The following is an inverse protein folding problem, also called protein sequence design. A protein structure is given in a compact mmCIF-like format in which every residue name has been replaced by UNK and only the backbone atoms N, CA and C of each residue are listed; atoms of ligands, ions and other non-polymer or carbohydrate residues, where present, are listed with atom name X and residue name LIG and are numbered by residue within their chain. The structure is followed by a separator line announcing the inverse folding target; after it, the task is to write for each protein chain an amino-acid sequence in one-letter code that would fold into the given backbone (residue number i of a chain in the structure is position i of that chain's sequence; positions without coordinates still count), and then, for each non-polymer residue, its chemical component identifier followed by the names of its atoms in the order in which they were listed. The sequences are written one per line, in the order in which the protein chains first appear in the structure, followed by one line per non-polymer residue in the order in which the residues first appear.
data_IF_486749716483
#
_entry.id   IF_486749716483
#
_cell.length_a   1.000
_cell.length_b   1.000
_cell.length_c   1.000
_cell.angle_alpha   90.00
_cell.angle_beta   90.00
_cell.angle_gamma   90.00
#
_symmetry.space_group_name_H-M   'P 1'
#
loop_
_entity.id
_entity.type
_entity.pdbx_description
1 polymer ?
#
# COMPACT_ATOMS: atom_id res chain seq x y z
N UNK A 1 34.17 -31.21 7.69
CA UNK A 1 32.93 -30.90 8.50
C UNK A 1 33.45 -29.31 9.48
N UNK A 2 31.76 -29.11 8.98
CA UNK A 2 32.11 -27.82 9.54
C UNK A 2 31.64 -28.32 11.19
N UNK A 3 32.38 -27.25 12.11
CA UNK A 3 32.25 -27.27 13.55
C UNK A 3 31.50 -26.32 14.21
N UNK A 4 30.01 -26.53 13.69
CA UNK A 4 29.13 -25.62 13.78
C UNK A 4 28.58 -26.05 15.42
N UNK A 5 28.45 -26.17 16.10
CA UNK A 5 28.17 -26.75 17.95
C UNK A 5 26.22 -26.16 17.89
N UNK A 6 25.40 -27.48 18.00
CA UNK A 6 24.03 -27.25 18.12
C UNK A 6 23.43 -26.01 18.25
N UNK A 7 24.11 -25.35 19.14
CA UNK A 7 24.29 -23.96 19.98
C UNK A 7 24.48 -22.59 18.88
N UNK A 8 25.00 -22.88 17.88
CA UNK A 8 25.14 -21.53 17.16
C UNK A 8 24.34 -21.02 16.38
N UNK A 9 23.13 -21.91 15.96
CA UNK A 9 21.76 -21.00 15.61
C UNK A 9 20.66 -20.38 16.69
N UNK A 10 20.76 -20.82 17.69
CA UNK A 10 20.72 -19.80 18.52
C UNK A 10 20.92 -18.80 18.91
N UNK A 11 22.76 -18.86 19.21
CA UNK A 11 23.14 -17.63 19.36
C UNK A 11 23.21 -16.13 18.05
N UNK A 12 23.39 -16.75 16.92
CA UNK A 12 22.95 -16.60 16.08
C UNK A 12 21.54 -15.35 15.50
N UNK A 13 20.44 -15.99 15.85
CA UNK A 13 19.21 -15.32 16.10
C UNK A 13 19.20 -14.43 17.41
N UNK A 14 20.10 -14.62 18.14
CA UNK A 14 20.31 -13.36 19.55
C UNK A 14 21.14 -12.62 18.79
N UNK A 15 22.39 -12.89 18.05
CA UNK A 15 23.22 -11.55 17.86
C UNK A 15 22.41 -10.62 16.81
N UNK A 16 21.63 -11.43 15.43
CA UNK A 16 21.12 -11.15 14.28
C UNK A 16 20.02 -9.77 15.51
N UNK A 17 19.43 -10.71 16.29
CA UNK A 17 18.09 -9.83 16.79
C UNK A 17 18.38 -8.49 17.22
N UNK A 18 19.71 -8.86 18.32
CA UNK A 18 20.58 -7.41 18.85
C UNK A 18 20.87 -6.37 17.65
N UNK A 19 21.41 -7.06 17.20
CA UNK A 19 22.29 -6.10 15.69
C UNK A 19 20.75 -5.80 14.93
N UNK A 20 19.93 -6.12 14.47
CA UNK A 20 18.75 -4.94 14.10
C UNK A 20 17.94 -4.46 14.73
N UNK A 21 17.84 -4.57 16.10
CA UNK A 21 17.07 -3.74 17.01
C UNK A 21 17.60 -2.46 17.42
N UNK A 22 19.24 -2.38 17.51
CA UNK A 22 20.37 -1.45 17.52
C UNK A 22 19.92 -0.34 16.18
N UNK A 23 20.16 -1.27 15.18
CA UNK A 23 20.24 -0.60 13.86
C UNK A 23 18.38 0.04 13.32
N UNK A 24 17.97 -0.63 12.98
CA UNK A 24 16.40 -0.53 12.09
C UNK A 24 15.22 -0.66 13.05
N UNK A 25 15.32 -1.25 14.56
CA UNK A 25 13.97 -2.07 15.47
C UNK A 25 14.19 -0.48 15.78
N UNK A 26 14.48 0.19 16.42
CA UNK A 26 14.23 1.70 17.18
C UNK A 26 13.56 2.70 16.15
N UNK A 27 14.48 2.91 15.22
CA UNK A 27 13.47 3.46 14.02
C UNK A 27 12.19 2.76 13.48
N UNK A 28 12.15 2.18 13.12
CA UNK A 28 10.57 1.33 13.05
C UNK A 28 9.84 1.63 14.01
N UNK A 29 10.21 1.02 15.42
CA UNK A 29 9.28 0.79 16.68
C UNK A 29 9.04 2.70 16.67
N UNK A 30 9.56 3.58 16.64
CA UNK A 30 9.29 5.09 17.05
C UNK A 30 8.16 5.25 16.00
N UNK A 31 8.31 5.18 14.53
CA UNK A 31 7.42 5.48 13.22
C UNK A 31 6.66 4.52 13.34
N UNK A 32 6.32 3.04 13.74
CA UNK A 32 5.05 2.31 14.18
C UNK A 32 4.06 3.31 15.46
N UNK A 33 5.02 3.54 16.38
CA UNK A 33 4.59 4.60 17.12
C UNK A 33 3.84 5.63 17.08
N UNK A 34 4.05 6.49 16.17
CA UNK A 34 3.64 7.84 15.74
C UNK A 34 2.51 7.45 14.65
N UNK A 35 2.48 6.71 13.69
CA UNK A 35 1.34 6.10 13.06
C UNK A 35 0.63 5.61 13.82
N UNK A 36 0.30 5.11 14.64
CA UNK A 36 -0.44 4.69 15.59
C UNK A 36 -0.99 5.14 16.52
N UNK A 37 -0.25 6.73 16.80
CA UNK A 37 -0.94 7.58 17.40
C UNK A 37 -1.60 8.82 16.71
N UNK A 38 -1.18 8.77 15.47
CA UNK A 38 -1.56 9.79 14.38
C UNK A 38 -3.07 8.77 14.06
N UNK A 39 -3.30 7.15 13.75
CA UNK A 39 -4.53 6.71 13.87
C UNK A 39 -5.69 7.12 14.91
N UNK A 40 -4.90 6.60 16.02
CA UNK A 40 -5.80 6.98 17.38
C UNK A 40 -6.51 8.02 17.37
N UNK A 41 -5.82 9.11 16.88
CA UNK A 41 -6.48 10.71 17.37
C UNK A 41 -6.94 11.25 15.89
N UNK A 42 -7.52 10.08 15.13
CA UNK A 42 -8.52 10.21 13.99
C UNK A 42 -7.52 11.11 12.52
N UNK A 43 -6.23 11.53 12.94
CA UNK A 43 -5.53 12.25 11.75
C UNK A 43 -5.78 11.76 10.64
N UNK A 44 -5.53 10.36 10.55
CA UNK A 44 -5.94 9.74 9.15
C UNK A 44 -6.63 9.11 8.83
N UNK A 45 -8.02 9.54 9.78
CA UNK A 45 -9.22 9.25 9.05
C UNK A 45 -10.15 10.83 8.24
N UNK A 46 -9.38 11.44 9.27
CA UNK A 46 -9.62 13.00 8.13
C UNK A 46 -8.78 13.34 7.40
N UNK A 47 -7.75 12.88 6.74
CA UNK A 47 -6.89 13.17 5.90
C UNK A 47 -7.53 12.18 4.71
N UNK A 48 -7.77 11.49 5.16
CA UNK A 48 -8.83 10.30 3.85
C UNK A 48 -10.04 10.71 3.27
N UNK A 49 -10.96 10.93 4.41
CA UNK A 49 -12.67 11.89 4.66
C UNK A 49 -11.75 13.20 3.44
N UNK A 50 -10.96 13.83 3.77
CA UNK A 50 -10.95 15.23 2.82
C UNK A 50 -10.75 15.01 1.62
N UNK A 51 -9.21 14.14 1.35
CA UNK A 51 -9.60 13.66 0.06
C UNK A 51 -9.98 12.89 -0.81
N UNK A 52 -11.02 12.38 -0.42
CA UNK A 52 -11.78 11.62 -0.93
C UNK A 52 -13.00 12.05 -1.01
N UNK A 53 -13.45 13.13 -0.84
CA UNK A 53 -14.72 14.16 -1.07
C UNK A 53 -14.56 14.51 -3.14
N UNK A 54 -13.50 14.76 -3.84
CA UNK A 54 -13.45 14.94 -4.82
C UNK A 54 -14.28 13.77 -5.56
N UNK A 55 -13.74 12.67 -5.27
CA UNK A 55 -14.20 11.36 -5.90
C UNK A 55 -15.34 10.99 -5.99
N UNK A 56 -16.64 11.59 -5.24
CA UNK A 56 -17.80 11.53 -4.72
C UNK A 56 -17.86 12.32 -5.97
N UNK A 57 -17.81 13.37 -6.95
CA UNK A 57 -18.51 14.31 -7.62
C UNK A 57 -17.72 13.37 -9.21
N UNK A 58 -17.09 12.37 -9.31
CA UNK A 58 -17.04 10.88 -10.71
C UNK A 58 -18.27 10.37 -10.43
N UNK A 59 -18.71 10.33 -11.77
CA UNK A 59 -19.82 9.40 -11.94
C UNK A 59 -19.13 8.03 -12.65
N UNK A 60 -18.53 8.34 -13.03
CA UNK A 60 -17.30 6.83 -14.29
C UNK A 60 -17.00 5.59 -13.51
N UNK A 61 -17.30 4.71 -13.02
CA UNK A 61 -16.67 3.72 -12.28
C UNK A 61 -15.29 3.39 -12.80
N UNK A 62 -14.93 3.51 -14.40
CA UNK A 62 -13.45 3.04 -14.90
C UNK A 62 -12.31 4.41 -14.60
N UNK A 63 -12.75 5.36 -14.79
CA UNK A 63 -12.25 6.62 -13.88
C UNK A 63 -11.84 6.63 -13.18
N UNK A 64 -12.69 5.96 -12.17
CA UNK A 64 -12.26 6.16 -10.09
C UNK A 64 -11.30 5.03 -10.02
N UNK A 65 -11.48 4.21 -11.20
CA UNK A 65 -10.37 2.59 -10.84
C UNK A 65 -8.48 4.06 -10.93
N UNK A 66 -8.19 4.28 -11.47
CA UNK A 66 -6.61 4.67 -11.36
C UNK A 66 -6.86 6.24 -10.19
N UNK A 67 -7.99 6.87 -10.21
CA UNK A 67 -7.80 8.19 -9.07
C UNK A 67 -7.79 7.28 -7.81
N UNK A 68 -8.72 6.17 -7.24
CA UNK A 68 -9.03 5.48 -6.23
C UNK A 68 -7.44 4.60 -6.23
N UNK A 69 -7.23 4.01 -7.13
CA UNK A 69 -5.18 3.47 -6.98
C UNK A 69 -4.42 5.05 -6.36
N UNK A 70 -4.26 5.61 -7.43
CA UNK A 70 -3.27 6.77 -6.83
C UNK A 70 -3.66 7.45 -5.84
N UNK A 71 -4.74 7.74 -5.16
CA UNK A 71 -5.22 8.49 -3.96
C UNK A 71 -4.75 7.63 -2.68
N UNK A 72 -5.19 6.30 -2.95
CA UNK A 72 -4.76 5.20 -1.94
C UNK A 72 -3.44 4.93 -1.96
N UNK A 73 -2.48 5.04 -2.81
CA UNK A 73 -0.62 5.01 -2.59
C UNK A 73 -1.02 6.49 -2.35
N UNK A 74 -1.07 7.51 -2.78
CA UNK A 74 -0.64 8.54 -2.33
C UNK A 74 -0.59 8.54 -0.27
N UNK A 75 -2.21 8.12 0.32
CA UNK A 75 -2.37 7.45 1.23
C UNK A 75 -1.59 6.66 2.02
N UNK A 76 -0.74 5.55 1.42
CA UNK A 76 -0.24 5.39 1.31
C UNK A 76 1.62 4.89 2.17
N UNK A 77 1.47 6.85 1.33
CA UNK A 77 3.09 7.40 2.07
C UNK A 77 3.06 8.07 3.43
N UNK A 78 1.77 7.83 3.68
CA UNK A 78 1.48 8.92 4.81
C UNK A 78 1.02 7.61 5.87
N UNK A 79 0.28 6.73 5.85
CA UNK A 79 -0.30 5.55 7.06
C UNK A 79 0.89 4.50 6.47
N UNK A 80 1.71 4.12 6.94
CA UNK A 80 2.89 3.00 6.59
C UNK A 80 2.18 1.56 6.83
N UNK A 81 0.91 1.20 7.36
CA UNK A 81 -0.06 0.02 6.83
C UNK A 81 -1.15 -0.30 5.93
N UNK A 82 -0.55 -0.90 5.28
CA UNK A 82 -1.39 -1.80 3.93
C UNK A 82 -3.00 -2.15 4.75
N UNK A 83 -2.61 -3.16 5.24
CA UNK A 83 -3.72 -3.61 6.68
C UNK A 83 -5.08 -2.56 6.91
N UNK A 84 -4.32 -1.53 7.81
CA UNK A 84 -5.11 -0.47 8.49
C UNK A 84 -5.91 0.18 7.25
N UNK A 85 -4.59 0.55 5.85
CA UNK A 85 -5.22 1.77 5.18
C UNK A 85 -6.43 0.70 4.24
N UNK A 86 -6.16 -0.41 4.06
CA UNK A 86 -7.17 -0.74 2.90
C UNK A 86 -8.69 -1.15 4.28
N UNK A 87 -8.33 -0.98 5.54
CA UNK A 87 -9.89 -1.17 6.22
C UNK A 87 -10.70 0.13 6.18
N UNK A 88 -9.74 1.08 6.24
CA UNK A 88 -10.36 2.60 6.42
C UNK A 88 -10.80 2.89 4.65
N UNK A 89 -9.84 2.86 3.62
CA UNK A 89 -10.30 2.88 2.65
C UNK A 89 -11.89 1.79 1.77
N UNK A 90 -12.19 0.59 2.27
CA UNK A 90 -13.11 -0.17 2.89
C UNK A 90 -14.36 0.65 3.13
N UNK A 91 -14.00 1.10 4.69
CA UNK A 91 -15.21 1.98 5.26
C UNK A 91 -15.77 3.16 4.37
N UNK A 92 -14.65 4.05 3.55
CA UNK A 92 -14.83 5.48 3.31
C UNK A 92 -15.13 5.22 1.82
N UNK A 93 -14.02 4.75 1.23
CA UNK A 93 -14.39 4.97 -0.27
C UNK A 93 -15.28 3.54 -1.40
N UNK A 94 -15.72 2.41 -0.65
CA UNK A 94 -16.16 1.50 -1.16
C UNK A 94 -17.28 2.15 -1.15
N UNK A 95 -18.41 2.85 -0.42
CA UNK A 95 -19.67 3.46 -0.66
C UNK A 95 -19.64 4.13 -1.62
N UNK A 96 -18.97 4.95 -2.15
CA UNK A 96 -18.38 5.77 -3.13
C UNK A 96 -18.38 5.31 -4.45
N UNK A 97 -17.73 4.21 -4.39
CA UNK A 97 -17.05 2.88 -5.55
C UNK A 97 -18.48 2.24 -6.01
N UNK A 98 -19.50 2.15 -4.62
CA UNK A 98 -20.52 1.37 -5.10
C UNK A 98 -22.04 2.16 -5.83
N UNK A 99 -21.74 3.23 -5.04
CA UNK A 99 -22.64 4.19 -5.51
C UNK A 99 -22.18 4.65 -7.15
N UNK A 100 -20.89 4.80 -7.29
CA UNK A 100 -20.69 4.99 -8.93
C UNK A 100 -21.14 3.60 -10.14
N UNK A 101 -21.73 2.84 -9.30
CA UNK A 101 -21.78 1.36 -10.05
C UNK A 101 -20.58 0.35 -10.56
N UNK A 102 -19.43 0.34 -9.53
CA UNK A 102 -18.48 -0.13 -9.98
C UNK A 102 -18.72 -1.63 -9.13
N UNK A 103 -18.46 -2.81 -9.71
CA UNK A 103 -18.75 -3.87 -9.45
C UNK A 103 -17.89 -4.17 -7.91
N UNK A 104 -18.37 -5.13 -6.72
CA UNK A 104 -18.09 -5.22 -5.80
C UNK A 104 -16.05 -5.75 -6.15
N UNK A 105 -16.04 -6.68 -6.97
CA UNK A 105 -14.59 -7.55 -7.50
C UNK A 105 -13.75 -6.46 -7.70
N UNK A 106 -14.10 -5.40 -8.47
CA UNK A 106 -13.31 -4.08 -8.92
C UNK A 106 -13.18 -3.08 -7.89
N UNK A 107 -13.99 -2.95 -7.39
CA UNK A 107 -14.21 -2.02 -6.22
C UNK A 107 -12.95 -2.58 -4.87
N UNK A 108 -12.91 -3.64 -4.52
CA UNK A 108 -12.26 -4.16 -3.95
C UNK A 108 -10.48 -4.79 -4.40
N UNK A 109 -10.38 -5.47 -5.55
CA UNK A 109 -9.22 -5.14 -6.32
C UNK A 109 -8.54 -3.91 -6.35
N UNK A 110 -9.30 -2.78 -6.28
CA UNK A 110 -8.47 -1.20 -6.37
C UNK A 110 -8.09 -0.78 -5.17
N UNK A 111 -8.62 -1.17 -4.48
CA UNK A 111 -8.68 -0.94 -2.73
C UNK A 111 -7.04 -1.55 -2.18
N UNK A 112 -7.26 -3.29 -2.51
CA UNK A 112 -6.01 -3.94 -2.20
C UNK A 112 -5.12 -3.87 -3.05
N UNK A 113 -4.65 -2.84 -3.69
CA UNK A 113 -3.46 -2.67 -4.94
C UNK A 113 -2.68 -1.58 -4.42
N UNK A 114 -3.69 -0.62 -3.82
CA UNK A 114 -3.14 0.89 -3.69
C UNK A 114 -1.67 0.79 -2.72
N UNK A 115 -1.48 -0.27 -1.58
CA UNK A 115 0.10 -0.39 -0.64
C UNK A 115 0.60 -1.20 -1.37
N UNK A 116 0.68 -1.16 -2.93
CA UNK A 116 1.64 -2.56 -3.36
C UNK A 116 3.12 -2.12 -3.63
N UNK A 117 3.43 -0.37 -3.98
CA UNK A 117 4.46 0.33 -3.92
C UNK A 117 4.70 1.55 -3.04
N UNK A 118 5.25 1.46 -2.05
CA UNK A 118 5.36 3.20 -0.99
C UNK A 118 6.46 3.62 -0.67
N UNK A 119 6.81 4.36 -1.82
CA UNK A 119 8.15 5.36 -1.34
C UNK A 119 7.89 6.68 -0.53
N UNK A 120 8.41 5.70 0.67
CA UNK A 120 7.93 6.12 1.47
C UNK A 120 8.95 6.22 2.92
N UNK A 121 9.74 7.26 3.55
CA UNK A 121 11.03 6.78 4.29
C UNK A 121 10.52 6.22 5.46
N UNK A 122 8.78 6.12 5.77
CA UNK A 122 8.49 5.80 6.98
C UNK A 122 8.01 4.41 6.77
N UNK A 123 8.17 3.72 5.63
CA UNK A 123 8.40 2.16 5.50
C UNK A 123 9.49 1.25 6.01
N UNK A 124 8.78 0.19 6.84
CA UNK A 124 10.30 -0.22 7.76
C UNK A 124 11.16 -0.98 6.49
N UNK A 125 10.61 -1.57 5.66
CA UNK A 125 11.46 -2.11 4.22
C UNK A 125 12.66 -1.25 3.80
N UNK A 126 12.02 0.26 3.54
CA UNK A 126 12.41 1.12 2.90
C UNK A 126 13.92 1.64 3.77
N UNK A 127 13.32 1.18 5.28
CA UNK A 127 14.42 1.75 5.92
C UNK A 127 15.83 0.42 6.47
N UNK A 128 15.63 -0.87 6.32
CA UNK A 128 16.38 -1.79 6.03
C UNK A 128 16.73 -1.32 4.44
N UNK A 129 16.16 -1.61 3.64
CA UNK A 129 17.01 -1.40 2.07
C UNK A 129 18.09 0.03 2.31
N UNK A 130 18.08 1.00 2.67
CA UNK A 130 18.87 1.86 2.87
C UNK A 130 19.93 1.90 3.54
N UNK A 131 19.81 1.04 5.02
CA UNK A 131 20.84 1.15 5.80
C UNK A 131 22.10 -0.76 4.98
N UNK A 132 20.97 -1.69 4.49
CA UNK A 132 21.55 -2.34 3.71
C UNK A 132 22.96 -1.79 2.48
N UNK A 133 21.95 -0.71 1.67
CA UNK A 133 22.75 -0.02 1.03
C UNK A 133 23.62 0.86 1.08
N UNK A 134 23.86 1.01 2.41
CA UNK A 134 24.73 2.37 2.79
C UNK A 134 24.14 3.22 3.15
N UNK A 135 23.42 3.90 2.86
CA UNK A 135 22.79 5.63 3.01
C UNK A 135 22.94 5.99 4.26
N UNK A 136 22.86 6.71 4.78
CA UNK A 136 23.28 7.50 5.68
C UNK A 136 21.75 7.74 6.36
N UNK A 137 21.32 8.28 5.38
CA UNK A 137 19.68 8.64 6.06
C UNK A 137 18.63 7.99 4.82
N UNK A 138 17.84 7.49 5.17
CA UNK A 138 16.24 6.82 4.41
C UNK A 138 16.13 7.68 3.43
N UNK A 139 15.82 9.17 3.90
CA UNK A 139 15.26 9.75 2.89
C UNK A 139 15.95 9.90 1.63
N UNK A 140 17.43 9.82 1.67
CA UNK A 140 18.22 10.04 0.17
C UNK A 140 18.08 8.67 -0.74
N UNK A 141 17.88 7.67 -0.05
CA UNK A 141 17.53 6.85 -0.76
C UNK A 141 16.19 6.57 -1.02
N UNK A 142 15.12 7.00 -0.80
CA UNK A 142 13.91 7.40 -1.03
C UNK A 142 13.95 8.28 -2.05
N UNK A 143 14.12 9.16 -1.99
CA UNK A 143 13.84 10.20 -2.70
C UNK A 143 14.62 10.05 -4.14
N UNK A 144 15.85 9.97 -4.23
CA UNK A 144 16.85 9.83 -5.39
C UNK A 144 16.97 8.25 -6.10
N UNK A 145 16.53 7.56 -4.80
CA UNK A 145 16.42 6.14 -6.21
C UNK A 145 15.17 5.58 -6.05
N UNK A 146 14.02 4.95 -4.84
CA UNK A 146 13.22 4.43 -5.20
C UNK A 146 12.19 5.22 -5.59
N UNK A 147 11.79 6.75 -5.10
CA UNK A 147 10.77 7.27 -6.13
C UNK A 147 11.21 7.58 -7.40
N UNK A 148 12.25 7.97 -7.91
CA UNK A 148 12.50 7.93 -9.17
C UNK A 148 11.88 6.73 -10.17
N UNK A 149 11.95 5.51 -9.56
CA UNK A 149 11.54 4.09 -10.24
C UNK A 149 10.08 4.16 -9.88
N UNK A 150 9.50 4.60 -8.74
CA UNK A 150 8.57 3.93 -8.25
C UNK A 150 7.51 4.72 -8.96
N UNK A 151 7.47 6.05 -8.90
CA UNK A 151 6.95 6.84 -9.37
C UNK A 151 6.15 6.83 -10.63
N UNK A 152 7.15 6.28 -11.80
CA UNK A 152 6.91 6.41 -13.36
C UNK A 152 6.02 4.91 -13.28
N UNK A 153 6.24 3.85 -12.50
CA UNK A 153 5.86 2.76 -12.66
C UNK A 153 4.47 2.73 -12.10
N UNK A 154 4.33 3.34 -10.59
CA UNK A 154 2.97 3.58 -10.38
C UNK A 154 1.91 4.25 -10.84
N UNK A 155 2.26 5.18 -11.95
CA UNK A 155 1.24 6.14 -13.19
C UNK A 155 0.81 5.17 -14.15
N UNK A 156 1.99 4.24 -14.38
CA UNK A 156 1.80 3.14 -15.46
C UNK A 156 0.51 2.23 -14.54
N UNK A 157 0.97 1.62 -13.80
CA UNK A 157 -0.09 0.87 -12.88
C UNK A 157 -1.66 1.59 -12.74
N UNK A 158 -1.67 2.43 -12.46
CA UNK A 158 -2.98 3.15 -12.40
C UNK A 158 -3.72 3.15 -13.86
N UNK A 159 -2.43 3.18 -15.02
CA UNK A 159 -3.17 3.40 -16.20
C UNK A 159 -3.67 2.03 -16.40
N UNK A 160 -3.01 1.03 -16.40
CA UNK A 160 -3.03 -0.86 -16.61
C UNK A 160 -4.28 -1.11 -15.78
N UNK A 161 -4.58 -0.45 -14.58
CA UNK A 161 -5.65 -0.98 -14.11
C UNK A 161 -6.88 -0.12 -14.34
N UNK A 162 -6.83 0.61 -15.19
CA UNK A 162 -8.07 0.97 -15.94
C UNK A 162 -8.40 0.24 -17.05
N UNK A 163 -7.91 -0.53 -17.67
CA UNK A 163 -7.59 -1.13 -18.66
C UNK A 163 -8.20 -2.79 -18.63
N UNK A 164 -7.43 -3.24 -17.15
CA UNK A 164 -7.72 -4.39 -16.77
C UNK A 164 -8.94 -4.54 -16.00
N UNK A 165 -9.85 -3.59 -15.18
CA UNK A 165 -10.59 -3.76 -14.52
C UNK A 165 -11.84 -3.71 -15.98
N UNK A 166 -11.75 -2.80 -16.77
CA UNK A 166 -12.54 -2.75 -17.88
C UNK A 166 -12.56 -3.80 -18.54
N UNK A 167 -11.48 -4.33 -18.33
CA UNK A 167 -11.72 -6.30 -19.21
C UNK A 167 -12.20 -6.53 -18.54
N UNK A 168 -11.84 -7.08 -17.52
CA UNK A 168 -12.45 -8.28 -16.41
C UNK A 168 -13.98 -7.58 -16.33
N UNK A 169 -14.48 -6.64 -16.19
CA UNK A 169 -15.86 -6.38 -15.67
C UNK A 169 -16.85 -7.35 -17.23
N UNK A 170 -15.90 -6.55 -18.32
CA UNK A 170 -17.07 -7.75 -18.99
C UNK A 170 -16.90 -9.14 -19.46
N UNK A 171 -15.51 -9.50 -19.42
CA UNK A 171 -15.36 -10.98 -19.04
C UNK A 171 -16.48 -11.60 -18.38
N UNK A 172 -16.51 -11.33 -17.04
CA UNK A 172 -17.55 -11.47 -15.73
C UNK A 172 -19.20 -11.44 -16.17
N UNK A 173 -19.56 -10.25 -17.06
CA UNK A 173 -20.76 -9.89 -17.61
C UNK A 173 -21.08 -10.76 -18.85
N UNK A 174 -20.64 -11.05 -19.37
CA UNK A 174 -20.44 -12.46 -20.79
C UNK A 174 -20.20 -13.08 -19.99
N UNK A 175 -19.97 -13.94 -18.77
CA UNK A 175 -19.68 -15.30 -18.27
C UNK A 175 -21.30 -15.48 -17.37
N UNK A 176 -21.48 -14.38 -17.25
CA UNK A 176 -22.98 -14.28 -15.97
C UNK A 176 -24.25 -14.43 -17.18
N UNK A 177 -23.80 -13.81 -18.10
CA UNK A 177 -25.09 -13.67 -19.16
C UNK A 177 -25.12 -14.98 -20.08
N UNK A 178 -24.13 -15.73 -19.90
CA UNK A 178 -24.02 -16.84 -20.77
C UNK A 178 -24.46 -18.16 -19.31
N UNK A 179 -24.51 -18.33 -18.77
CA UNK A 179 -25.01 -18.91 -17.64
C UNK A 179 -26.65 -18.80 -17.30
N UNK A 180 -27.16 -17.20 -17.22
CA UNK A 180 -28.49 -17.02 -17.03
C UNK A 180 -29.50 -17.62 -18.45
N UNK A 181 -28.47 -18.23 -19.34
CA UNK A 181 -29.19 -18.24 -20.99
C UNK A 181 -29.34 -19.94 -20.74
N UNK A 182 -28.36 -20.29 -19.55
CA UNK A 182 -27.89 -22.15 -20.08
C UNK A 182 -28.88 -22.99 -18.90
#
# INVERSE_FOLDING_TARGET
ASGLAWADPFKAVKDLFIKQYANAGLIILTLFGFAAYMSKIGANDKVIELLSRPLAAVKSPYILVPLVFWLGTLLSIIIPSAASLAVILMATLYPVLKAAKMTPLTAAGVIATTATIVPTPLGGDNVVAARVLGFDHVVDYVFYHHAVISIPVIIVMGIVHYFWQKHLDRTEGAIKAAVDES
#
